data_IF_801985259635
#
_entry.id   IF_801985259635
#
_cell.length_a   1.000
_cell.length_b   1.000
_cell.length_c   1.000
_cell.angle_alpha   90.00
_cell.angle_beta   90.00
_cell.angle_gamma   90.00
#
_symmetry.space_group_name_H-M   'P 1'
#
loop_
_entity.id
_entity.type
_entity.pdbx_description
1 polymer ?
#
# COMPACT_ATOMS: atom_id res chain seq x y z
N UNK A 1 4.22 15.53 16.83
CA UNK A 1 3.84 14.09 16.98
C UNK A 1 5.05 13.43 16.21
N UNK A 2 5.97 12.92 16.47
CA UNK A 2 6.95 12.05 15.72
C UNK A 2 6.82 11.03 14.52
N UNK A 3 7.02 11.71 13.56
CA UNK A 3 6.48 10.68 12.03
C UNK A 3 7.73 9.74 11.83
N UNK A 4 7.45 8.89 11.71
CA UNK A 4 8.32 7.70 11.08
C UNK A 4 8.85 7.54 9.65
N UNK A 5 9.78 7.22 8.88
CA UNK A 5 9.53 7.22 7.48
C UNK A 5 10.04 5.54 7.04
N UNK A 6 8.94 5.09 6.32
CA UNK A 6 9.38 4.02 5.42
C UNK A 6 9.65 3.99 4.04
N UNK A 7 10.61 3.65 2.97
CA UNK A 7 10.35 3.86 1.56
C UNK A 7 10.98 2.17 1.14
N UNK A 8 10.49 2.02 0.18
CA UNK A 8 11.02 1.27 -0.68
C UNK A 8 11.04 1.26 -2.35
N UNK A 9 12.12 0.86 -2.77
CA UNK A 9 11.92 0.59 -4.65
C UNK A 9 12.10 -0.55 -5.10
N UNK A 10 11.01 -1.03 -6.14
CA UNK A 10 11.08 -1.99 -7.33
C UNK A 10 11.36 -1.87 -8.62
N UNK A 11 11.50 -2.42 -9.05
CA UNK A 11 11.58 -1.90 -10.39
C UNK A 11 10.73 -3.12 -11.13
N UNK A 12 10.11 -2.99 -12.10
CA UNK A 12 9.45 -4.24 -12.82
C UNK A 12 9.36 -4.43 -14.09
N UNK A 13 9.60 -5.27 -14.80
CA UNK A 13 10.45 -5.42 -16.14
C UNK A 13 8.18 -5.34 -17.33
N UNK A 14 8.00 -4.25 -16.73
CA UNK A 14 6.82 -3.99 -17.46
C UNK A 14 6.64 -2.55 -17.82
N UNK A 15 6.27 -1.63 -18.54
CA UNK A 15 5.46 -0.88 -19.27
C UNK A 15 4.61 -0.08 -18.31
N UNK A 16 4.87 0.89 -17.53
CA UNK A 16 4.24 2.07 -16.57
C UNK A 16 2.19 1.60 -17.24
N UNK A 17 2.44 1.72 -18.41
CA UNK A 17 0.93 1.36 -18.67
C UNK A 17 0.27 0.17 -18.71
N UNK A 18 1.14 -1.02 -17.75
CA UNK A 18 0.73 -2.12 -17.46
C UNK A 18 0.62 -2.18 -16.03
N UNK A 19 1.54 -1.31 -15.59
CA UNK A 19 2.12 -1.37 -13.76
C UNK A 19 0.84 -0.83 -13.15
N UNK A 20 0.37 0.64 -13.96
CA UNK A 20 -0.46 1.72 -12.86
C UNK A 20 -1.73 0.98 -13.17
N UNK A 21 -2.49 0.45 -13.89
CA UNK A 21 -3.45 0.09 -14.00
C UNK A 21 -3.92 -0.49 -12.87
N UNK A 22 -3.45 -1.46 -12.65
CA UNK A 22 -2.68 -2.90 -11.74
C UNK A 22 -3.41 -2.13 -10.31
N UNK A 23 -2.81 -1.11 -10.00
CA UNK A 23 -2.82 -0.79 -8.37
C UNK A 23 -4.36 0.24 -8.71
N UNK A 24 -4.67 0.72 -10.01
CA UNK A 24 -6.24 1.19 -9.79
C UNK A 24 -7.08 0.30 -9.26
N UNK A 25 -6.76 -1.20 -9.52
CA UNK A 25 -8.11 -1.74 -8.95
C UNK A 25 -7.82 -2.16 -7.33
N UNK A 26 -8.43 -1.66 -6.82
CA UNK A 26 -8.31 -1.69 -4.76
C UNK A 26 -8.31 -3.05 -4.23
N UNK A 27 -9.44 -4.21 -5.31
CA UNK A 27 -8.91 -5.72 -5.06
C UNK A 27 -7.89 -5.91 -5.02
N UNK A 28 -6.78 -5.54 -5.92
CA UNK A 28 -5.50 -6.16 -6.15
C UNK A 28 -4.64 -5.98 -4.74
N UNK A 29 -5.28 -5.06 -3.92
CA UNK A 29 -4.54 -5.05 -2.58
C UNK A 29 -4.38 -6.14 -1.75
N UNK A 30 -5.66 -7.16 -1.83
CA UNK A 30 -6.08 -8.17 -1.13
C UNK A 30 -4.68 -9.23 -1.74
N UNK A 31 -4.06 -9.45 -3.03
CA UNK A 31 -3.01 -9.94 -3.64
C UNK A 31 -1.84 -9.60 -3.29
N UNK A 32 -1.50 -8.26 -2.73
CA UNK A 32 -0.77 -7.71 -2.40
C UNK A 32 -0.77 -7.75 -0.45
N UNK A 33 -1.21 -7.99 -0.46
CA UNK A 33 -1.25 -7.53 1.57
C UNK A 33 -0.91 -9.46 2.05
N UNK A 34 -0.01 -9.71 2.88
CA UNK A 34 0.04 -11.11 3.58
C UNK A 34 -0.94 -11.61 3.89
N UNK A 35 -1.22 -13.03 3.74
CA UNK A 35 -2.44 -13.98 4.47
C UNK A 35 -2.35 -13.86 5.25
N UNK A 36 -1.54 -13.91 6.33
CA UNK A 36 -1.93 -13.81 7.81
C UNK A 36 -2.92 -12.61 8.01
N UNK A 37 -2.67 -11.31 7.34
CA UNK A 37 -3.50 -10.63 8.13
C UNK A 37 -4.60 -10.01 7.36
N UNK A 38 -5.25 -11.59 6.89
CA UNK A 38 -6.93 -11.41 6.74
C UNK A 38 -7.13 -9.96 5.64
N UNK A 39 -6.42 -9.35 5.05
CA UNK A 39 -7.08 -8.37 4.15
C UNK A 39 -8.26 -8.34 3.43
N UNK A 40 -9.17 -7.46 3.56
CA UNK A 40 -10.59 -7.81 2.76
C UNK A 40 -11.11 -6.90 2.73
N UNK A 41 -11.27 -5.98 1.24
CA UNK A 41 -12.17 -4.87 1.04
C UNK A 41 -12.86 -5.05 1.46
N UNK A 42 -13.73 -3.54 2.07
CA UNK A 42 -15.20 -4.06 2.20
C UNK A 42 -15.86 -3.03 1.50
N UNK A 43 -15.77 -2.41 0.66
CA UNK A 43 -16.41 -1.35 0.26
C UNK A 43 -17.11 -2.09 -1.59
N UNK A 44 -18.01 -1.74 -1.48
CA UNK A 44 -18.43 -2.46 -2.73
C UNK A 44 -17.98 -1.75 -4.07
N UNK A 45 -17.99 -3.21 -5.14
CA UNK A 45 -17.42 -2.86 -6.44
C UNK A 45 -18.77 -2.16 -7.02
N UNK A 46 -18.48 -1.35 -7.99
CA UNK A 46 -17.61 -0.65 -8.88
C UNK A 46 -16.40 0.42 -7.62
N UNK A 47 -15.15 -0.17 -7.51
CA UNK A 47 -14.74 1.50 -6.99
C UNK A 47 -14.07 2.16 -8.05
N UNK A 48 -14.42 3.31 -8.21
CA UNK A 48 -13.75 3.96 -9.10
C UNK A 48 -12.67 5.07 -8.30
N UNK A 49 -11.48 5.09 -8.58
CA UNK A 49 -10.75 5.73 -8.10
C UNK A 49 -10.62 7.23 -8.81
N UNK A 50 -10.61 7.84 -7.51
CA UNK A 50 -10.34 9.71 -7.78
C UNK A 50 -9.69 10.32 -6.13
N UNK A 51 -9.75 11.91 -6.28
CA UNK A 51 -9.53 12.09 -5.14
C UNK A 51 -10.59 12.46 -4.44
N UNK A 52 -10.27 12.19 -3.49
CA UNK A 52 -11.59 12.23 -2.30
C UNK A 52 -12.28 10.74 -2.10
N UNK A 53 -12.08 9.50 -2.84
CA UNK A 53 -12.56 8.29 -2.32
C UNK A 53 -12.15 7.74 -1.14
N UNK A 54 -12.93 7.47 -0.54
CA UNK A 54 -13.03 6.30 0.98
C UNK A 54 -13.33 5.16 0.41
N UNK A 55 -11.99 4.25 1.01
CA UNK A 55 -11.89 2.27 0.83
C UNK A 55 -11.97 2.45 1.86
N UNK A 56 -13.00 1.57 2.60
CA UNK A 56 -12.80 0.42 3.96
C UNK A 56 -12.57 -0.52 3.20
N UNK A 57 -11.06 -1.12 4.61
CA UNK A 57 -10.82 -2.38 4.57
C UNK A 57 -11.15 -3.36 5.86
N UNK A 58 -10.79 -4.04 6.11
CA UNK A 58 -10.91 -5.04 7.50
C UNK A 58 -9.38 -5.74 7.27
N UNK A 59 -8.54 -6.11 8.00
CA UNK A 59 -7.27 -6.27 8.52
C UNK A 59 -7.31 -7.39 9.81
N UNK A 60 -6.59 -8.02 9.84
CA UNK A 60 -6.05 -8.66 11.40
C UNK A 60 -4.69 -8.80 11.87
N UNK A 61 -4.17 -7.80 12.51
CA UNK A 61 -3.39 -7.90 13.00
C UNK A 61 -2.78 -8.27 14.37
N UNK A 62 -1.98 -9.41 14.48
CA UNK A 62 -2.22 -9.87 15.73
C UNK A 62 -3.02 -10.92 15.67
N UNK A 63 -3.50 -11.39 15.20
CA UNK A 63 -5.08 -12.10 15.22
C UNK A 63 -6.18 -10.83 16.05
N UNK A 64 -5.96 -9.91 16.24
CA UNK A 64 -7.11 -8.45 16.28
C UNK A 64 -7.71 -8.24 15.33
N UNK A 65 -9.14 -7.90 15.01
CA UNK A 65 -9.64 -7.60 13.68
C UNK A 65 -9.63 -5.67 13.81
N UNK A 66 -9.49 -5.35 13.06
CA UNK A 66 -9.48 -3.90 12.54
C UNK A 66 -10.00 -3.72 11.54
N UNK A 67 -10.47 -2.65 11.34
CA UNK A 67 -10.77 -1.58 10.78
C UNK A 67 -10.48 -0.75 10.11
N UNK A 68 -9.82 0.09 8.66
CA UNK A 68 -8.98 0.92 8.56
C UNK A 68 -10.03 1.51 7.11
N UNK A 69 -10.19 2.98 7.32
CA UNK A 69 -10.58 3.65 6.27
C UNK A 69 -9.46 4.57 5.85
N UNK A 70 -9.37 4.03 4.39
CA UNK A 70 -8.87 5.32 3.33
C UNK A 70 -9.14 5.97 2.81
N UNK A 71 -8.42 7.51 1.99
CA UNK A 71 -8.95 8.40 1.54
C UNK A 71 -7.77 8.07 0.45
N UNK A 72 -8.40 8.36 -0.84
CA UNK A 72 -7.21 8.96 -2.24
C UNK A 72 -7.52 9.85 -2.14
N UNK A 73 -6.21 11.17 -1.81
CA UNK A 73 -6.04 12.19 -1.30
C UNK A 73 -5.47 12.77 -2.39
N UNK A 74 -4.60 11.48 -3.51
CA UNK A 74 -4.00 12.07 -4.73
C UNK A 74 -4.23 11.12 -5.91
N UNK A 75 -4.81 11.67 -6.68
CA UNK A 75 -5.24 10.68 -7.92
C UNK A 75 -4.55 11.31 -9.53
N UNK A 76 -3.16 10.84 -9.44
CA UNK A 76 -2.79 11.66 -10.97
C UNK A 76 -2.11 10.50 -11.53
N UNK A 77 -3.11 9.52 -12.43
CA UNK A 77 -2.65 8.61 -13.47
C UNK A 77 -2.03 8.69 -14.91
N UNK A 78 -0.91 8.43 -15.15
CA UNK A 78 -0.01 7.50 -14.64
C UNK A 78 1.24 7.69 -13.25
N UNK A 79 1.16 8.52 -13.17
CA UNK A 79 2.26 9.22 -12.39
C UNK A 79 2.52 8.90 -10.68
N UNK A 80 1.49 8.95 -9.91
CA UNK A 80 1.75 8.60 -8.32
C UNK A 80 -0.04 8.98 -8.19
N UNK A 81 -0.49 8.59 -6.94
CA UNK A 81 -1.21 8.43 -5.92
C UNK A 81 -0.89 8.58 -4.67
N UNK A 82 -1.85 9.14 -3.82
CA UNK A 82 -1.45 9.03 -2.49
C UNK A 82 -2.86 8.45 -1.54
N UNK A 83 -2.68 7.50 -0.94
CA UNK A 83 -3.60 7.11 -0.10
C UNK A 83 -3.09 7.67 1.53
N UNK A 84 -4.04 8.06 2.75
CA UNK A 84 -4.24 8.30 3.93
C UNK A 84 -5.14 7.65 4.46
N UNK A 85 -4.64 6.96 5.70
CA UNK A 85 -5.59 6.39 6.41
C UNK A 85 -6.58 7.79 7.52
N UNK A 86 -7.47 7.73 7.34
CA UNK A 86 -8.56 8.32 8.00
C UNK A 86 -8.96 7.66 9.22
N UNK A 87 -9.59 6.56 9.91
CA UNK A 87 -9.29 5.87 11.05
C UNK A 87 -8.56 4.53 10.69
N UNK A 88 -8.03 3.57 12.01
CA UNK A 88 -7.50 2.29 11.49
C UNK A 88 -6.20 2.33 12.41
N UNK A 89 -5.24 1.55 12.77
CA UNK A 89 -4.45 1.02 13.57
C UNK A 89 -3.44 2.33 14.13
N UNK A 90 -2.94 3.18 12.82
CA UNK A 90 -2.10 4.29 13.13
C UNK A 90 -2.58 5.67 13.79
N UNK A 91 -1.75 6.52 14.40
CA UNK A 91 -2.53 7.99 14.06
C UNK A 91 -2.00 8.47 13.17
N UNK A 92 -0.94 8.11 12.53
CA UNK A 92 -0.93 8.64 10.86
C UNK A 92 -0.38 7.45 9.92
N UNK A 93 -0.55 7.60 9.02
CA UNK A 93 -0.59 6.67 7.63
C UNK A 93 -0.36 7.34 6.32
N UNK A 94 0.61 8.00 5.73
CA UNK A 94 0.35 8.75 4.34
C UNK A 94 1.49 7.71 4.25
N UNK A 95 0.79 7.36 2.88
CA UNK A 95 1.72 6.35 1.58
C UNK A 95 1.28 6.83 0.60
N UNK A 96 2.41 7.62 0.01
CA UNK A 96 2.95 8.00 -1.58
C UNK A 96 3.24 6.90 -2.46
N UNK A 97 2.33 6.79 -3.28
CA UNK A 97 2.65 5.91 -4.67
C UNK A 97 2.89 6.49 -6.18
N UNK A 98 4.97 5.98 -6.47
CA UNK A 98 5.28 6.80 -7.58
C UNK A 98 5.40 5.53 -8.64
N UNK A 99 5.23 5.96 -10.17
CA UNK A 99 5.54 5.10 -11.13
C UNK A 99 6.06 6.11 -11.79
N UNK A 100 7.66 5.53 -11.95
CA UNK A 100 8.40 6.33 -13.43
C UNK A 100 8.95 5.30 -14.25
N UNK A 101 8.84 5.51 -15.51
CA UNK A 101 9.49 4.69 -16.48
C UNK A 101 11.06 4.94 -16.35
N UNK A 102 11.68 3.66 -16.66
CA UNK A 102 12.83 3.45 -16.39
C UNK A 102 13.15 2.04 -17.03
N UNK A 103 14.30 2.32 -17.96
CA UNK A 103 14.86 1.25 -18.38
C UNK A 103 14.16 -0.10 -19.23
N UNK A 104 12.90 0.75 -19.82
CA UNK A 104 11.96 -0.24 -20.17
C UNK A 104 10.97 -0.90 -19.60
N UNK A 105 11.36 -0.23 -18.12
CA UNK A 105 9.86 -1.10 -17.39
C UNK A 105 9.76 -0.13 -16.52
N UNK A 106 9.59 -0.20 -15.39
CA UNK A 106 8.81 0.55 -14.02
C UNK A 106 9.16 0.59 -13.05
N UNK A 107 10.00 1.91 -12.32
CA UNK A 107 10.36 1.87 -10.90
C UNK A 107 9.35 2.42 -9.86
N UNK A 108 8.68 1.32 -9.13
CA UNK A 108 7.74 1.47 -8.27
C UNK A 108 8.39 2.16 -6.88
N UNK A 109 8.08 3.18 -6.35
CA UNK A 109 8.69 3.65 -5.54
C UNK A 109 7.23 3.72 -4.62
N UNK A 110 7.38 3.36 -2.99
CA UNK A 110 6.25 3.48 -2.25
C UNK A 110 7.22 4.53 -1.04
N UNK A 111 6.52 5.52 -0.81
CA UNK A 111 7.36 6.97 0.44
C UNK A 111 5.71 6.93 1.66
N UNK A 112 6.17 6.52 2.86
CA UNK A 112 5.13 6.17 3.90
C UNK A 112 5.82 6.83 4.80
N UNK A 113 4.87 7.86 5.46
CA UNK A 113 5.12 8.55 6.84
C UNK A 113 4.08 7.98 7.47
N UNK A 114 4.50 7.50 8.81
CA UNK A 114 3.64 7.22 10.09
C UNK A 114 3.78 7.00 11.25
N UNK A 115 3.26 6.79 12.10
CA UNK A 115 2.68 6.87 13.34
C UNK A 115 1.75 6.47 14.33
N UNK A 116 2.66 5.08 14.84
CA UNK A 116 1.53 4.07 15.32
C UNK A 116 1.89 4.18 17.05
N UNK A 117 0.18 3.68 17.27
CA UNK A 117 -0.45 4.39 18.63
C UNK A 117 0.67 3.79 19.24
N UNK A 118 1.04 4.53 20.44
CA UNK A 118 1.92 3.62 21.14
C UNK A 118 3.61 4.18 21.38
N UNK A 119 4.03 4.97 20.11
CA UNK A 119 4.91 5.67 19.41
C UNK A 119 5.98 4.97 19.17
N UNK A 120 7.36 5.50 19.40
CA UNK A 120 8.30 5.49 19.60
C UNK A 120 8.54 3.92 19.86
N UNK A 121 8.56 3.81 21.02
CA UNK A 121 8.50 2.36 22.02
C UNK A 121 7.71 1.03 20.98
N UNK A 122 6.41 1.18 21.03
CA UNK A 122 5.97 0.42 19.72
C UNK A 122 6.02 0.64 18.57
N UNK A 123 6.70 1.26 17.81
CA UNK A 123 7.55 1.31 16.56
C UNK A 123 9.22 0.57 16.64
N UNK A 124 10.05 0.36 17.40
CA UNK A 124 11.16 -0.19 17.83
C UNK A 124 10.70 -1.23 18.14
N UNK A 125 9.73 -1.56 19.01
CA UNK A 125 9.38 -3.24 19.47
C UNK A 125 8.81 -4.12 18.37
N UNK A 126 7.82 -3.53 17.26
CA UNK A 126 6.99 -4.09 16.88
C UNK A 126 6.30 -3.94 15.50
N UNK A 127 6.46 -2.66 15.14
CA UNK A 127 5.59 -2.04 14.03
C UNK A 127 6.61 -1.92 12.70
N UNK A 128 7.78 -1.23 13.24
CA UNK A 128 8.59 -1.82 12.19
C UNK A 128 9.40 -2.56 11.56
N UNK A 129 9.36 -3.63 11.94
CA UNK A 129 9.21 -5.31 11.34
C UNK A 129 8.05 -5.86 11.01
N UNK A 130 6.70 -5.46 11.31
CA UNK A 130 5.39 -5.81 10.57
C UNK A 130 6.06 -4.74 9.58
N UNK A 131 5.76 -3.67 9.22
CA UNK A 131 5.77 -2.69 8.17
C UNK A 131 7.23 -3.01 6.97
N UNK A 132 8.34 -3.70 7.31
CA UNK A 132 9.16 -4.32 6.69
C UNK A 132 8.67 -5.44 6.03
N UNK A 133 8.07 -6.60 6.38
CA UNK A 133 7.52 -7.82 6.20
C UNK A 133 6.71 -7.65 5.49
N UNK A 134 5.03 -6.88 5.52
CA UNK A 134 4.16 -6.61 4.72
C UNK A 134 4.99 -5.63 3.41
N UNK A 135 5.97 -5.13 3.11
CA UNK A 135 6.34 -4.71 2.21
C UNK A 135 7.35 -5.48 1.22
N UNK A 136 7.64 -6.28 2.31
CA UNK A 136 8.87 -7.48 1.15
C UNK A 136 8.08 -8.59 0.89
N UNK A 137 6.66 -8.67 1.25
CA UNK A 137 5.55 -9.60 0.61
C UNK A 137 5.15 -9.36 -0.28
N UNK A 138 4.97 -7.52 -0.66
CA UNK A 138 4.17 -6.97 -1.44
C UNK A 138 5.02 -7.12 -2.41
N UNK A 139 6.64 -6.79 -2.45
CA UNK A 139 7.63 -6.45 -3.53
C UNK A 139 7.53 -7.84 -4.27
N UNK A 140 7.29 -9.11 -3.53
CA UNK A 140 7.87 -10.49 -3.81
C UNK A 140 6.70 -10.99 -4.79
N UNK A 141 5.30 -10.55 -4.22
CA UNK A 141 4.26 -10.92 -4.99
C UNK A 141 4.09 -10.04 -6.17
N UNK A 142 4.24 -8.90 -5.88
CA UNK A 142 4.34 -7.67 -7.63
C UNK A 142 5.37 -8.75 -8.55
N UNK A 143 6.67 -9.05 -8.36
CA UNK A 143 7.57 -9.40 -8.86
C UNK A 143 6.92 -10.85 -9.43
N UNK A 144 6.44 -11.61 -8.90
CA UNK A 144 5.51 -12.79 -9.05
C UNK A 144 4.55 -12.66 -10.32
N UNK A 145 3.99 -11.39 -10.06
CA UNK A 145 2.33 -11.06 -10.90
C UNK A 145 3.44 -10.38 -12.45
N UNK A 146 4.09 -9.33 -12.31
CA UNK A 146 4.50 -8.78 -13.59
C UNK A 146 6.03 -9.54 -14.13
N UNK A 147 6.72 -10.45 -13.70
CA UNK A 147 7.36 -11.25 -14.34
C UNK A 147 7.22 -12.04 -15.19
N UNK A 148 6.21 -12.84 -15.06
CA UNK A 148 5.43 -14.13 -16.11
C UNK A 148 5.38 -13.28 -17.59
N UNK A 149 5.64 -14.02 -18.01
CA UNK A 149 5.25 -13.95 -19.41
C UNK A 149 4.16 -14.69 -20.07
N UNK A 150 3.12 -14.34 -20.89
CA UNK A 150 2.28 -14.69 -21.18
C UNK A 150 2.68 -15.02 -22.63
#
# INVERSE_FOLDING_TARGET
MKEFLFNAELWLPRPRDEVFPFFSEARNLEELTPPWLKFEVLTPAPIVMRPGLLIDYRIKIHGIPIRWRTEIVVWEPPHQFVDQQLSGPYNLWHHTHTFTERDGGTLCRDDVRYHPRGGALMNWLFVRADVERIFRYRQERLLQIFSKRT
#
